data_IF_951429000668
#
_entry.id   IF_951429000668
#
_cell.length_a   1.000
_cell.length_b   1.000
_cell.length_c   1.000
_cell.angle_alpha   90.00
_cell.angle_beta   90.00
_cell.angle_gamma   90.00
#
_symmetry.space_group_name_H-M   'P 1'
#
loop_
_entity.id
_entity.type
_entity.pdbx_description
1 polymer ?
#
# COMPACT_ATOMS: atom_id res chain seq x y z
N UNK A 1 -1.03 -37.93 -15.70
CA UNK A 1 -0.51 -36.59 -14.85
C UNK A 1 0.63 -36.65 -14.73
N UNK A 2 0.88 -34.91 -15.12
CA UNK A 2 2.63 -35.09 -14.48
C UNK A 2 2.48 -34.32 -13.11
N UNK A 3 3.63 -34.91 -12.24
CA UNK A 3 4.09 -34.74 -10.99
C UNK A 3 3.08 -33.58 -10.86
N UNK A 4 3.81 -32.27 -11.57
CA UNK A 4 3.06 -31.06 -11.40
C UNK A 4 1.37 -31.01 -11.12
N UNK A 5 1.06 -31.39 -11.80
CA UNK A 5 -0.50 -31.65 -12.28
C UNK A 5 -0.98 -32.22 -11.22
N UNK A 6 -0.76 -33.65 -10.75
CA UNK A 6 -0.81 -34.20 -9.48
C UNK A 6 -0.73 -32.95 -8.12
N UNK A 7 0.01 -32.67 -7.80
CA UNK A 7 0.71 -31.39 -7.09
C UNK A 7 -0.70 -30.19 -6.78
N UNK A 8 -0.84 -29.51 -8.15
CA UNK A 8 -1.49 -28.72 -8.18
C UNK A 8 -2.91 -29.53 -8.02
N UNK A 9 -3.93 -30.65 -7.90
CA UNK A 9 -4.98 -30.88 -7.85
C UNK A 9 -4.93 -30.97 -6.47
N UNK A 10 -3.69 -30.85 -5.51
CA UNK A 10 -3.84 -31.88 -3.92
C UNK A 10 -3.73 -29.83 -3.36
N UNK A 11 -3.57 -29.18 -3.84
CA UNK A 11 -3.31 -27.85 -3.66
C UNK A 11 -4.69 -27.01 -3.42
N UNK A 12 -5.55 -27.36 -4.86
CA UNK A 12 -6.63 -26.83 -4.82
C UNK A 12 -7.72 -27.77 -3.85
N UNK A 13 -7.75 -29.00 -3.85
CA UNK A 13 -8.57 -29.47 -2.47
C UNK A 13 -8.61 -29.54 -0.97
N UNK A 14 -7.29 -29.03 -1.30
CA UNK A 14 -6.97 -28.51 0.43
C UNK A 14 -7.85 -26.98 0.43
N UNK A 15 -7.17 -26.22 -0.28
CA UNK A 15 -7.88 -25.01 -0.16
C UNK A 15 -9.73 -25.10 -0.52
N UNK A 16 -10.46 -25.62 -0.75
CA UNK A 16 -11.57 -26.25 -0.53
C UNK A 16 -12.02 -26.99 0.97
N UNK A 17 -11.02 -27.56 1.42
CA UNK A 17 -11.16 -27.97 2.57
C UNK A 17 -11.22 -27.05 3.73
N UNK A 18 -10.29 -25.99 3.70
CA UNK A 18 -9.99 -25.53 4.84
C UNK A 18 -11.23 -23.68 3.74
N UNK A 19 -11.90 -23.51 3.35
CA UNK A 19 -12.92 -22.79 2.74
C UNK A 19 -13.28 -22.13 3.56
N UNK A 20 -14.44 -22.41 4.48
CA UNK A 20 -15.35 -21.98 5.71
C UNK A 20 -14.25 -21.38 6.88
N UNK A 21 -13.35 -21.89 7.12
CA UNK A 21 -12.42 -21.18 8.15
C UNK A 21 -12.16 -20.35 7.43
N UNK A 22 -11.24 -20.62 5.94
CA UNK A 22 -10.83 -18.99 5.33
C UNK A 22 -11.95 -17.80 5.38
N UNK A 23 -13.13 -17.81 5.15
CA UNK A 23 -14.31 -17.12 5.01
C UNK A 23 -14.49 -16.62 6.32
N UNK A 24 -14.35 -17.24 7.60
CA UNK A 24 -14.85 -16.87 8.50
C UNK A 24 -13.28 -15.96 9.03
N UNK A 25 -12.53 -15.78 9.37
CA UNK A 25 -11.16 -15.56 9.84
C UNK A 25 -11.51 -14.35 8.75
N UNK A 26 -11.74 -13.83 6.86
CA UNK A 26 -11.85 -12.64 6.51
C UNK A 26 -13.10 -12.13 6.99
N UNK A 27 -14.15 -12.14 7.18
CA UNK A 27 -15.34 -11.82 7.76
C UNK A 27 -14.74 -11.39 9.42
N UNK A 28 -13.98 -11.97 9.86
CA UNK A 28 -13.67 -11.65 11.43
C UNK A 28 -13.05 -10.16 11.13
N UNK A 29 -12.03 -10.45 10.62
CA UNK A 29 -11.24 -9.18 10.30
C UNK A 29 -11.80 -8.16 9.59
N UNK A 30 -12.82 -8.38 8.55
CA UNK A 30 -13.59 -7.45 7.89
C UNK A 30 -14.29 -6.50 9.07
N UNK A 31 -15.22 -7.64 9.81
CA UNK A 31 -15.97 -6.82 11.15
C UNK A 31 -14.75 -5.92 11.87
N UNK A 32 -13.40 -5.96 12.60
CA UNK A 32 -12.71 -5.67 13.15
C UNK A 32 -11.90 -4.71 12.51
N UNK A 33 -12.02 -3.55 11.60
CA UNK A 33 -10.91 -2.74 10.91
C UNK A 33 -9.90 -2.70 12.04
N UNK A 34 -8.33 -2.37 11.49
CA UNK A 34 -7.51 -1.81 12.01
C UNK A 34 -6.91 -1.24 11.50
N UNK A 35 -6.54 -0.15 12.03
CA UNK A 35 -5.63 1.02 10.51
C UNK A 35 -4.37 0.48 10.77
N UNK A 36 -3.56 1.31 9.13
CA UNK A 36 -2.25 1.27 9.40
C UNK A 36 -1.23 1.01 11.08
N UNK A 37 -0.10 0.37 11.09
CA UNK A 37 0.64 0.15 12.57
C UNK A 37 -0.21 -0.12 13.65
N UNK A 38 -1.10 -0.41 13.67
CA UNK A 38 -2.51 -0.36 14.73
C UNK A 38 -2.69 -1.84 14.55
N UNK A 39 -2.60 -2.88 13.12
CA UNK A 39 -3.16 -4.17 12.73
C UNK A 39 -2.94 -5.51 13.95
N UNK A 40 -3.05 -5.42 15.00
CA UNK A 40 -2.42 -6.28 16.11
C UNK A 40 -3.23 -7.39 16.85
N UNK A 41 -4.55 -7.59 16.64
CA UNK A 41 -5.46 -8.90 16.28
C UNK A 41 -5.28 -9.42 14.47
N UNK A 42 -5.34 -8.58 13.49
CA UNK A 42 -5.22 -9.23 12.46
C UNK A 42 -3.85 -9.75 12.54
N UNK A 43 -2.84 -8.85 12.72
CA UNK A 43 -1.49 -9.55 12.45
C UNK A 43 -1.17 -11.23 13.70
N UNK A 44 -1.77 -10.47 14.65
CA UNK A 44 -2.05 -11.68 15.57
C UNK A 44 -2.67 -13.29 14.88
N UNK A 45 -3.59 -12.77 14.58
CA UNK A 45 -4.35 -13.89 13.75
C UNK A 45 -3.96 -14.77 12.77
N UNK A 46 -3.50 -14.28 11.86
CA UNK A 46 -2.86 -14.34 10.61
C UNK A 46 -1.36 -15.22 11.37
N UNK A 47 -0.65 -14.84 12.10
CA UNK A 47 1.00 -15.30 12.25
C UNK A 47 0.33 -16.74 12.99
N UNK A 48 -0.35 -16.55 14.11
CA UNK A 48 -1.12 -17.93 14.94
C UNK A 48 -1.61 -18.64 14.29
N UNK A 49 -2.48 -18.51 12.73
CA UNK A 49 -3.03 -19.54 12.14
C UNK A 49 -1.43 -20.22 10.95
N UNK A 50 -0.85 -19.62 10.86
CA UNK A 50 0.68 -20.01 10.15
C UNK A 50 0.99 -20.97 11.60
N UNK A 51 1.65 -20.04 12.66
CA UNK A 51 2.46 -21.12 13.65
C UNK A 51 1.22 -22.49 14.24
N UNK A 52 0.05 -22.44 14.06
CA UNK A 52 -0.86 -23.98 14.48
C UNK A 52 0.01 -25.04 13.39
N UNK A 53 -0.28 -24.22 12.16
CA UNK A 53 0.31 -25.07 10.27
C UNK A 53 1.85 -25.69 10.91
N UNK A 54 2.59 -25.06 11.76
CA UNK A 54 3.86 -25.28 12.27
C UNK A 54 4.88 -24.36 10.69
N UNK A 55 4.61 -23.29 10.96
CA UNK A 55 5.50 -22.61 10.29
C UNK A 55 6.22 -21.97 11.17
N UNK A 56 7.70 -21.50 11.03
CA UNK A 56 8.38 -20.73 11.89
C UNK A 56 8.20 -19.44 11.82
N UNK A 57 7.81 -19.11 12.63
CA UNK A 57 7.18 -17.22 12.56
C UNK A 57 8.11 -16.54 13.30
N UNK A 58 8.28 -15.35 12.76
CA UNK A 58 8.95 -14.23 13.51
C UNK A 58 8.46 -12.85 13.62
N UNK A 59 8.07 -12.67 14.54
CA UNK A 59 6.90 -11.36 14.94
C UNK A 59 7.51 -10.06 15.00
N UNK A 60 7.04 -8.99 14.76
CA UNK A 60 7.62 -7.50 15.22
C UNK A 60 9.21 -7.64 14.01
N UNK A 61 9.34 -8.10 13.09
CA UNK A 61 10.37 -7.96 11.98
C UNK A 61 10.26 -6.41 11.32
N UNK A 62 11.76 -6.30 11.59
CA UNK A 62 12.51 -4.60 11.19
C UNK A 62 11.53 -3.29 12.01
N UNK A 63 11.52 -3.98 12.89
CA UNK A 63 10.94 -2.58 13.85
C UNK A 63 9.30 -2.44 13.79
N UNK A 64 8.84 -2.68 13.13
CA UNK A 64 7.00 -3.17 12.76
C UNK A 64 6.37 -4.18 13.65
N UNK A 65 5.70 -3.21 14.77
CA UNK A 65 4.89 -4.24 15.70
C UNK A 65 4.32 -5.23 15.05
N UNK A 66 3.43 -4.60 13.88
CA UNK A 66 2.25 -5.82 13.57
C UNK A 66 2.70 -6.73 12.13
N UNK A 67 4.24 -6.39 11.64
CA UNK A 67 4.97 -6.92 10.72
C UNK A 67 5.42 -8.24 11.06
N UNK A 68 5.11 -9.74 10.67
CA UNK A 68 5.90 -10.69 11.14
C UNK A 68 6.23 -11.80 9.25
N UNK A 69 6.91 -12.95 9.64
CA UNK A 69 7.35 -13.61 8.58
C UNK A 69 7.31 -14.89 8.94
N UNK A 70 6.52 -15.71 8.40
CA UNK A 70 6.58 -17.07 8.15
C UNK A 70 6.94 -18.20 7.19
N UNK A 71 7.92 -19.05 7.37
CA UNK A 71 8.67 -19.93 6.95
C UNK A 71 8.54 -21.23 7.30
N UNK A 72 8.42 -21.91 6.09
CA UNK A 72 8.64 -23.19 5.30
C UNK A 72 9.28 -23.77 4.23
N UNK A 73 10.45 -25.10 5.06
CA UNK A 73 10.80 -25.41 4.01
C UNK A 73 10.35 -26.72 2.96
N UNK A 74 11.02 -26.49 2.11
CA UNK A 74 10.75 -27.64 1.73
C UNK A 74 11.84 -28.91 1.56
N UNK A 75 12.18 -29.85 -0.08
CA UNK A 75 13.84 -30.28 0.10
C UNK A 75 14.59 -29.46 -0.04
N UNK A 76 15.93 -29.44 -0.03
CA UNK A 76 17.19 -28.56 -0.53
C UNK A 76 16.91 -28.75 -2.15
N UNK A 77 17.07 -27.17 -2.41
CA UNK A 77 17.52 -26.70 -3.74
C UNK A 77 16.43 -25.98 -4.05
N UNK A 78 16.02 -25.24 -5.15
CA UNK A 78 14.96 -24.67 -5.57
C UNK A 78 14.96 -23.36 -5.46
N UNK A 79 13.65 -22.59 -5.52
CA UNK A 79 13.54 -21.38 -5.42
C UNK A 79 12.91 -21.11 -3.74
N UNK A 80 13.31 -19.89 -3.50
CA UNK A 80 12.36 -19.06 -2.23
C UNK A 80 11.37 -18.19 -3.35
N UNK A 81 9.91 -18.68 -2.68
CA UNK A 81 8.60 -17.88 -3.01
C UNK A 81 8.20 -17.00 -1.76
N UNK A 82 8.07 -15.64 -2.09
CA UNK A 82 7.41 -15.37 -1.09
C UNK A 82 5.98 -15.19 -1.01
N UNK A 83 4.94 -14.88 -0.28
CA UNK A 83 3.56 -14.63 -0.03
C UNK A 83 3.90 -13.36 0.85
N UNK A 84 2.74 -11.98 -0.01
CA UNK A 84 2.74 -10.82 0.43
C UNK A 84 0.95 -10.99 1.60
N UNK A 85 1.01 -10.40 2.57
CA UNK A 85 -0.18 -10.22 3.22
C UNK A 85 -0.37 -8.99 3.56
N UNK A 86 -1.18 -8.05 3.51
CA UNK A 86 -1.59 -6.75 3.29
C UNK A 86 -2.94 -7.41 4.43
N UNK A 87 -2.74 -5.90 5.50
CA UNK A 87 -3.96 -6.16 6.78
C UNK A 87 -5.10 -5.08 6.94
N UNK A 88 -3.95 -3.63 6.93
CA UNK A 88 -4.79 -2.81 7.09
C UNK A 88 -5.88 -2.61 6.57
N UNK A 89 -6.22 -1.27 7.29
CA UNK A 89 -8.00 -0.46 6.71
C UNK A 89 -7.69 0.72 6.88
N UNK A 90 -9.03 1.15 5.86
CA UNK A 90 -8.99 2.49 5.95
C UNK A 90 -9.45 3.17 6.77
N UNK A 91 -9.23 4.73 7.44
CA UNK A 91 -9.43 5.41 8.75
C UNK A 91 -11.14 5.47 8.34
N UNK A 92 -11.92 5.54 9.22
CA UNK A 92 -13.52 5.55 8.84
C UNK A 92 -14.16 5.07 8.13
N UNK A 93 -13.12 4.22 7.37
CA UNK A 93 -14.24 3.66 5.69
C UNK A 93 -14.24 1.91 6.03
N UNK A 94 -12.89 1.05 7.11
CA UNK A 94 -13.05 -0.02 6.94
C UNK A 94 -11.88 -0.68 5.82
N UNK A 95 -12.63 -2.10 5.54
CA UNK A 95 -11.79 -2.81 4.73
C UNK A 95 -12.04 -2.34 3.32
N UNK A 96 -11.92 -1.41 2.58
CA UNK A 96 -12.31 -0.79 1.42
C UNK A 96 -11.40 -1.55 0.71
N UNK A 97 -10.31 -1.58 0.24
CA UNK A 97 -9.27 -1.92 -0.42
C UNK A 97 -9.34 -3.47 -0.15
N UNK A 98 -10.10 -3.89 0.37
CA UNK A 98 -9.92 -5.39 0.71
C UNK A 98 -9.13 -6.42 1.23
N UNK A 99 -7.98 -5.15 1.79
CA UNK A 99 -7.04 -6.58 2.70
C UNK A 99 -7.22 -7.26 3.70
N UNK A 100 -8.53 -7.63 3.86
CA UNK A 100 -8.96 -8.81 4.63
C UNK A 100 -8.99 -10.09 4.08
N UNK A 101 -9.64 -9.54 2.68
CA UNK A 101 -9.15 -10.95 1.76
C UNK A 101 -7.65 -11.36 1.04
N UNK A 102 -7.33 -9.97 0.86
CA UNK A 102 -5.57 -10.08 0.60
C UNK A 102 -4.87 -11.45 1.77
N UNK A 103 -4.95 -10.64 3.25
CA UNK A 103 -4.15 -11.11 4.38
C UNK A 103 -5.36 -12.93 4.33
N UNK A 104 -5.90 -13.37 3.89
CA UNK A 104 -6.47 -14.61 4.25
C UNK A 104 -6.29 -15.29 2.93
N UNK A 105 -6.41 -14.87 1.46
CA UNK A 105 -5.84 -15.37 0.59
C UNK A 105 -4.31 -16.06 1.20
N UNK A 106 -3.74 -14.95 1.16
CA UNK A 106 -1.79 -15.20 1.40
C UNK A 106 -2.28 -16.28 2.59
N UNK A 107 -2.98 -16.51 3.56
CA UNK A 107 -2.73 -17.29 4.82
C UNK A 107 -3.29 -18.30 4.01
N UNK A 108 -4.28 -18.60 3.02
CA UNK A 108 -4.92 -19.56 2.35
C UNK A 108 -4.15 -20.95 1.54
N UNK A 109 -3.41 -19.69 0.90
CA UNK A 109 -2.27 -20.65 -0.18
C UNK A 109 -1.13 -21.17 0.75
N UNK A 110 -0.63 -20.39 1.65
CA UNK A 110 0.21 -20.75 2.33
C UNK A 110 0.00 -22.17 3.52
N UNK A 111 -1.07 -21.93 4.03
CA UNK A 111 -1.67 -23.47 4.39
C UNK A 111 -1.39 -24.24 3.49
N UNK A 112 -2.48 -24.10 1.92
CA UNK A 112 -2.22 -25.62 1.01
C UNK A 112 -1.45 -25.59 0.49
N UNK A 113 -0.19 -24.61 0.53
CA UNK A 113 1.48 -25.09 -0.02
C UNK A 113 1.84 -25.95 0.73
N UNK A 114 1.83 -25.56 2.39
CA UNK A 114 2.64 -26.42 3.22
C UNK A 114 2.17 -27.62 3.28
N UNK A 115 1.21 -28.49 2.68
CA UNK A 115 1.07 -29.55 2.39
C UNK A 115 1.62 -30.27 1.22
N UNK A 116 2.33 -29.68 0.25
CA UNK A 116 3.18 -30.22 -0.73
C UNK A 116 4.44 -30.27 -0.40
N UNK A 117 4.80 -29.09 0.32
CA UNK A 117 6.28 -28.41 0.77
C UNK A 117 6.95 -29.88 0.86
N UNK A 118 7.01 -30.89 1.39
CA UNK A 118 7.83 -32.27 1.65
C UNK A 118 8.06 -32.94 0.31
N UNK A 119 7.45 -32.49 -1.12
CA UNK A 119 7.39 -33.53 -2.22
C UNK A 119 8.13 -32.53 -2.90
N UNK A 120 8.56 -30.82 -2.48
CA UNK A 120 9.31 -29.76 -3.86
C UNK A 120 10.46 -29.36 -3.46
N UNK A 121 11.20 -28.92 -4.08
CA UNK A 121 12.33 -28.23 -3.79
C UNK A 121 12.02 -26.77 -3.56
N UNK A 122 12.77 -25.85 -2.74
CA UNK A 122 12.44 -24.69 -2.23
C UNK A 122 12.01 -24.10 -1.22
N UNK A 123 11.49 -23.14 -1.06
CA UNK A 123 11.08 -21.93 0.64
C UNK A 123 9.97 -22.08 0.56
N UNK A 124 9.20 -21.48 0.92
CA UNK A 124 7.76 -20.38 1.17
C UNK A 124 7.89 -19.60 2.31
N UNK A 125 8.07 -18.50 2.16
CA UNK A 125 7.96 -17.40 3.01
C UNK A 125 6.87 -16.08 2.90
N UNK A 126 6.11 -16.13 4.01
CA UNK A 126 4.67 -15.33 4.33
C UNK A 126 5.32 -14.28 4.97
N UNK A 127 4.88 -12.93 4.14
CA UNK A 127 5.18 -11.65 4.96
C UNK A 127 3.92 -11.34 5.31
N UNK A 128 3.65 -10.93 6.40
CA UNK A 128 2.65 -10.06 6.80
C UNK A 128 3.19 -8.22 6.47
N UNK A 129 2.56 -7.52 5.98
CA UNK A 129 2.72 -5.80 5.27
C UNK A 129 1.82 -5.58 6.05
N UNK A 130 2.13 -4.39 7.08
CA UNK A 130 1.61 -3.15 7.69
C UNK A 130 1.20 -2.08 6.61
N UNK A 131 0.44 -1.54 7.03
CA UNK A 131 0.23 0.05 6.76
C UNK A 131 0.36 0.57 5.16
N UNK A 132 -0.21 -0.24 4.45
CA UNK A 132 0.35 -0.15 2.93
C UNK A 132 -0.77 1.40 2.17
N UNK A 133 -1.78 1.55 2.88
CA UNK A 133 -2.68 2.79 3.15
C UNK A 133 -1.86 3.80 3.89
N UNK A 134 -1.06 4.84 2.58
CA UNK A 134 -0.98 5.84 3.25
C UNK A 134 -1.40 7.09 3.56
N UNK A 135 -2.43 6.18 4.82
CA UNK A 135 -3.48 7.13 5.77
C UNK A 135 -2.75 7.55 6.60
N UNK A 136 -1.68 7.10 7.22
CA UNK A 136 -0.70 7.19 8.43
C UNK A 136 0.62 7.72 7.64
N UNK A 137 1.06 7.94 9.53
CA UNK A 137 2.34 8.44 8.76
C UNK A 137 3.45 7.59 9.03
N UNK A 138 4.74 7.38 8.12
CA UNK A 138 5.69 6.02 8.23
C UNK A 138 4.94 5.05 7.77
N UNK A 139 3.74 4.99 6.94
CA UNK A 139 3.01 3.84 6.22
C UNK A 139 3.98 3.77 4.69
N UNK A 140 3.51 2.61 4.18
CA UNK A 140 4.17 1.90 3.53
C UNK A 140 5.11 0.41 4.08
N UNK A 141 4.85 -0.38 5.00
CA UNK A 141 4.54 -1.67 5.27
C UNK A 141 5.80 -2.68 4.52
N UNK A 142 5.38 -2.83 3.03
CA UNK A 142 6.05 -3.47 2.09
C UNK A 142 7.58 -2.53 1.80
N UNK A 143 7.91 -1.41 1.46
CA UNK A 143 8.95 -0.30 1.59
C UNK A 143 10.01 -0.70 3.03
N UNK A 144 9.59 -1.02 4.33
CA UNK A 144 10.33 -1.65 5.46
C UNK A 144 10.56 -2.62 5.18
N UNK A 145 9.99 -3.15 5.10
CA UNK A 145 10.36 -4.66 4.81
C UNK A 145 10.80 -5.57 3.78
N UNK A 146 11.18 -4.20 2.87
CA UNK A 146 12.18 -4.62 1.71
C UNK A 146 13.08 -6.10 1.72
N UNK A 147 13.71 -5.79 2.39
CA UNK A 147 14.93 -6.56 2.32
C UNK A 147 14.57 -8.16 2.80
N UNK A 148 13.63 -8.10 3.60
CA UNK A 148 13.05 -9.29 3.88
C UNK A 148 12.53 -10.08 2.39
N UNK A 149 11.88 -9.20 1.78
CA UNK A 149 11.27 -9.43 0.37
C UNK A 149 12.39 -9.94 -0.58
N UNK A 150 13.20 -9.45 -0.61
CA UNK A 150 14.85 -9.05 -1.67
C UNK A 150 15.39 -10.78 -0.98
N UNK A 151 14.77 -11.37 0.15
CA UNK A 151 15.37 -12.95 0.18
C UNK A 151 14.78 -14.05 -0.81
N UNK A 152 14.03 -13.87 -1.13
CA UNK A 152 12.83 -14.63 -1.82
C UNK A 152 13.26 -14.30 -3.46
N UNK A 153 13.56 -15.38 -4.35
CA UNK A 153 13.79 -15.44 -5.66
C UNK A 153 12.28 -14.65 -6.52
N UNK A 154 10.79 -15.07 -5.89
CA UNK A 154 9.76 -14.12 -6.55
C UNK A 154 9.09 -13.95 -4.87
N UNK A 155 8.17 -12.97 -5.68
CA UNK A 155 7.41 -12.57 -4.40
C UNK A 155 5.81 -12.09 -5.37
N UNK A 156 4.94 -12.88 -4.20
CA UNK A 156 3.72 -13.07 -5.14
C UNK A 156 2.52 -12.29 -3.97
N UNK A 157 1.66 -11.75 -4.35
CA UNK A 157 0.62 -10.83 -3.78
C UNK A 157 -1.22 -11.15 -4.81
N UNK A 158 -2.79 -11.26 -4.08
CA UNK A 158 -3.67 -11.25 -4.70
C UNK A 158 -4.19 -9.99 -4.55
N UNK A 159 -5.02 -8.87 -5.35
CA UNK A 159 -5.31 -7.75 -4.43
C UNK A 159 -7.00 -7.83 -4.97
N UNK A 160 -7.83 -7.57 -4.45
CA UNK A 160 -9.26 -7.69 -5.18
C UNK A 160 -9.02 -6.52 -5.93
N UNK A 161 -10.20 -6.77 -7.17
CA UNK A 161 -10.18 -5.49 -7.95
C UNK A 161 -12.05 -5.95 -9.01
N UNK A 162 -12.31 -5.00 -9.19
CA UNK A 162 -13.53 -5.31 -10.49
C UNK A 162 -13.37 -6.14 -11.60
N UNK A 163 -11.98 -6.48 -11.87
CA UNK A 163 -11.55 -7.60 -12.62
C UNK A 163 -10.76 -8.01 -12.61
N UNK A 164 -10.64 -9.14 -13.20
CA UNK A 164 -9.42 -10.69 -13.17
C UNK A 164 -8.04 -10.07 -14.34
N UNK A 165 -6.83 -9.73 -12.88
CA UNK A 165 -5.72 -9.66 -14.22
C UNK A 165 -4.33 -10.35 -13.51
N UNK A 166 -3.81 -10.55 -14.81
CA UNK A 166 -2.61 -10.98 -14.24
C UNK A 166 -1.48 -10.33 -14.31
N UNK A 167 -1.93 -9.55 -14.95
CA UNK A 167 -0.48 -8.02 -15.50
C UNK A 167 -1.01 -6.62 -15.56
N UNK A 168 -1.49 -6.43 -13.97
CA UNK A 168 -1.72 -5.40 -13.32
C UNK A 168 -0.67 -4.54 -13.05
N UNK A 169 -1.09 -3.02 -13.69
CA UNK A 169 0.18 -1.85 -13.37
C UNK A 169 0.02 -0.94 -12.45
N UNK A 170 0.85 -0.39 -11.56
CA UNK A 170 0.67 0.54 -10.76
C UNK A 170 1.29 1.65 -11.03
N UNK A 171 0.98 2.89 -10.82
CA UNK A 171 1.93 4.18 -11.18
C UNK A 171 2.70 4.07 -9.92
N UNK A 172 4.15 5.02 -10.13
CA UNK A 172 4.74 5.44 -8.92
C UNK A 172 3.71 6.54 -8.24
N UNK A 173 3.89 6.81 -6.64
CA UNK A 173 3.48 7.98 -5.89
C UNK A 173 4.41 8.49 -4.94
N UNK A 174 4.29 9.47 -4.67
CA UNK A 174 4.93 10.19 -3.39
C UNK A 174 3.72 10.43 -2.33
N UNK A 175 4.41 10.79 -1.43
CA UNK A 175 2.67 11.72 -0.17
C UNK A 175 3.60 12.25 0.55
N UNK A 176 3.55 13.90 0.41
CA UNK A 176 3.65 14.79 0.35
C UNK A 176 3.22 15.61 1.88
N UNK A 177 3.54 16.16 2.94
CA UNK A 177 2.83 16.98 4.24
C UNK A 177 4.17 18.23 3.40
N UNK A 178 2.83 19.39 3.25
CA UNK A 178 3.59 21.05 3.60
C UNK A 178 2.69 21.31 4.61
N UNK A 179 3.66 22.28 5.19
CA UNK A 179 2.92 23.10 6.44
C UNK A 179 3.66 24.46 6.34
N UNK A 180 2.80 25.63 6.46
CA UNK A 180 2.99 26.77 6.63
C UNK A 180 2.96 27.19 7.77
N UNK A 181 3.86 28.56 7.97
CA UNK A 181 3.47 29.10 9.53
C UNK A 181 3.80 30.77 9.05
N UNK A 182 2.89 31.21 9.69
CA UNK A 182 3.28 32.67 9.48
C UNK A 182 2.42 33.20 10.93
N UNK A 183 1.94 34.60 10.86
CA UNK A 183 1.45 35.28 12.16
C UNK A 183 0.03 35.36 12.75
N UNK A 184 -0.52 34.77 13.74
CA UNK A 184 -1.37 35.44 14.19
C UNK A 184 -1.74 36.43 14.66
N UNK A 185 -2.80 37.75 14.38
CA UNK A 185 -3.32 38.64 14.75
C UNK A 185 -5.01 38.75 14.51
N UNK A 186 -5.36 39.87 15.73
CA UNK A 186 -7.24 39.69 15.47
C UNK A 186 -7.42 40.00 13.88
N UNK A 187 -8.68 38.78 13.49
CA UNK A 187 -8.85 39.29 11.86
C UNK A 187 -9.53 40.33 11.54
N UNK A 188 -10.51 41.36 12.37
CA UNK A 188 -11.06 42.27 12.22
C UNK A 188 -10.75 43.36 12.99
N UNK A 189 -9.47 43.48 13.57
CA UNK A 189 -8.81 44.74 14.31
C UNK A 189 -7.77 45.16 13.69
N UNK A 190 -6.62 44.34 13.24
CA UNK A 190 -5.19 44.30 13.20
C UNK A 190 -4.78 43.76 12.30
N UNK A 191 -5.51 43.15 11.17
CA UNK A 191 -5.00 41.52 10.25
C UNK A 191 -3.54 42.27 9.68
N UNK A 192 -3.32 43.22 9.08
CA UNK A 192 -2.18 43.67 8.56
C UNK A 192 -0.61 43.47 9.30
N UNK A 193 -1.02 43.25 11.00
CA UNK A 193 -0.18 42.47 11.32
C UNK A 193 0.01 41.00 11.57
N UNK A 194 -0.47 40.51 10.93
CA UNK A 194 -0.86 38.77 10.91
C UNK A 194 -0.10 38.93 9.39
N UNK A 195 0.31 36.86 9.63
CA UNK A 195 0.25 36.73 7.43
C UNK A 195 -0.29 35.25 7.69
N UNK A 196 -0.97 34.94 7.58
CA UNK A 196 -2.01 34.56 6.93
C UNK A 196 -1.45 33.15 6.01
N UNK A 197 -1.58 31.95 7.07
CA UNK A 197 -0.86 30.65 6.72
C UNK A 197 -1.81 30.00 5.72
N UNK A 198 -3.04 29.76 5.59
CA UNK A 198 -4.19 29.65 5.62
C UNK A 198 -4.14 29.65 3.56
N UNK A 199 -4.06 30.83 3.45
CA UNK A 199 -3.78 31.64 2.50
C UNK A 199 -2.42 30.75 1.31
N UNK A 200 -1.17 30.70 2.17
CA UNK A 200 -0.51 29.98 1.56
C UNK A 200 -0.79 28.74 1.11
N UNK A 201 -1.54 27.77 1.52
CA UNK A 201 -1.97 26.83 1.71
C UNK A 201 -2.94 26.66 0.47
N UNK A 202 -4.19 27.73 -0.01
CA UNK A 202 -4.83 27.75 -0.94
C UNK A 202 -4.12 28.24 -2.19
N UNK A 203 -2.83 28.97 -1.82
CA UNK A 203 -2.08 29.84 -3.29
C UNK A 203 -1.45 28.13 -3.73
N UNK A 204 -0.86 27.48 -3.04
CA UNK A 204 -0.34 26.46 -3.13
C UNK A 204 -1.39 25.68 -4.41
N UNK A 205 -2.92 25.24 -3.86
CA UNK A 205 -3.60 24.35 -4.23
C UNK A 205 -4.15 25.41 -5.61
N UNK A 206 -3.93 26.74 -5.72
CA UNK A 206 -4.27 27.35 -6.90
C UNK A 206 -3.43 27.46 -7.53
N UNK A 207 -1.73 27.43 -7.22
CA UNK A 207 -0.82 27.33 -8.62
C UNK A 207 -0.77 25.56 -9.44
N UNK A 208 -0.91 24.53 -8.16
CA UNK A 208 -0.72 23.21 -8.60
C UNK A 208 -1.78 22.97 -9.10
N UNK A 209 -3.18 23.88 -9.44
CA UNK A 209 -3.96 23.36 -10.65
C UNK A 209 -3.86 24.62 -11.57
N UNK A 210 -3.34 25.45 -11.75
CA UNK A 210 -2.07 26.11 -13.35
C UNK A 210 -1.27 24.74 -13.52
N UNK A 211 -0.54 24.33 -13.01
CA UNK A 211 0.43 23.25 -13.19
C UNK A 211 -0.42 21.85 -14.23
N UNK A 212 -1.33 21.97 -13.83
CA UNK A 212 -2.00 20.56 -14.45
C UNK A 212 -2.29 20.68 -16.03
N UNK A 213 -2.09 21.72 -16.29
CA UNK A 213 -2.01 22.05 -17.91
C UNK A 213 -0.62 21.82 -18.54
N UNK A 214 0.23 21.77 -17.52
CA UNK A 214 1.67 21.54 -18.18
C UNK A 214 2.32 20.40 -17.57
N UNK A 215 2.16 19.19 -17.20
CA UNK A 215 2.48 17.83 -16.81
C UNK A 215 1.84 17.00 -17.94
N UNK A 216 2.09 15.70 -18.28
CA UNK A 216 1.69 14.49 -18.69
C UNK A 216 0.59 13.95 -18.57
N UNK A 217 -0.38 13.49 -19.31
CA UNK A 217 -1.90 13.02 -18.72
C UNK A 217 -2.35 12.23 -18.10
N UNK A 218 -0.87 11.54 -17.86
CA UNK A 218 -1.04 10.24 -16.43
C UNK A 218 -0.54 10.92 -14.99
N UNK A 219 -0.69 12.00 -14.93
CA UNK A 219 -0.18 12.59 -13.57
C UNK A 219 -1.70 12.98 -12.98
N UNK A 220 -1.29 12.32 -11.89
CA UNK A 220 -2.17 13.02 -10.67
C UNK A 220 -1.90 13.46 -9.38
N UNK A 221 -2.30 14.63 -9.34
CA UNK A 221 -1.75 15.28 -7.94
C UNK A 221 -3.52 15.47 -7.11
N UNK A 222 -3.77 15.25 -5.85
CA UNK A 222 -4.63 15.32 -5.02
C UNK A 222 -4.51 15.47 -3.28
N UNK A 223 -4.92 15.98 -3.03
CA UNK A 223 -4.67 16.36 -1.43
C UNK A 223 -5.81 16.70 -0.90
N UNK A 224 -5.48 17.50 0.30
CA UNK A 224 -6.57 17.35 1.55
C UNK A 224 -5.81 18.88 2.56
N UNK A 225 -6.48 19.99 2.72
CA UNK A 225 -6.19 20.76 3.94
C UNK A 225 -6.27 20.07 5.44
N UNK A 226 -5.09 19.72 5.69
CA UNK A 226 -5.05 18.77 7.29
C UNK A 226 -5.27 20.15 8.59
N UNK A 227 -4.76 20.99 8.19
CA UNK A 227 -5.16 22.13 9.45
C UNK A 227 -5.17 23.59 8.80
N UNK A 228 -6.14 24.43 8.79
CA UNK A 228 -6.55 25.50 8.27
C UNK A 228 -6.89 27.07 9.19
N UNK A 229 -6.57 26.80 10.30
CA UNK A 229 -6.64 27.39 11.81
C UNK A 229 -7.73 26.98 12.21
N UNK A 230 -7.76 27.99 13.46
CA UNK A 230 -8.68 27.50 14.95
C UNK A 230 -9.92 28.56 14.89
N UNK A 231 -10.02 30.09 14.55
CA UNK A 231 -11.37 30.29 14.29
C UNK A 231 -11.06 31.81 13.62
N UNK A 232 -12.37 31.53 12.80
CA UNK A 232 -12.73 33.25 11.74
C UNK A 232 -12.08 34.30 11.88
N UNK A 233 -12.00 34.51 13.29
CA UNK A 233 -11.54 36.48 14.07
C UNK A 233 -9.90 35.61 14.10
N UNK A 234 -9.11 34.98 14.34
CA UNK A 234 -7.50 34.62 14.40
C UNK A 234 -7.30 34.79 12.96
N UNK A 235 -6.21 35.11 12.73
CA UNK A 235 -5.86 34.88 11.02
C UNK A 235 -4.51 33.85 11.08
N UNK A 236 -4.27 32.67 10.57
CA UNK A 236 -4.23 31.31 10.95
C UNK A 236 -2.50 31.66 10.79
N UNK A 237 -1.69 31.14 12.09
CA UNK A 237 -0.70 31.51 12.24
C UNK A 237 0.37 29.95 11.90
N UNK A 238 -0.50 28.75 11.57
CA UNK A 238 -0.32 27.65 11.05
C UNK A 238 -1.46 26.64 10.43
N UNK A 239 -1.42 26.58 9.23
CA UNK A 239 -1.85 25.44 7.92
C UNK A 239 -0.80 24.63 7.53
N UNK A 240 -1.75 23.59 6.96
CA UNK A 240 -1.22 22.22 6.85
C UNK A 240 -2.12 21.43 5.39
N UNK A 241 -1.24 20.82 4.86
CA UNK A 241 -1.44 19.86 3.41
C UNK A 241 -1.45 18.69 3.57
N UNK A 242 -1.81 17.37 3.62
CA UNK A 242 -1.57 16.31 2.95
C UNK A 242 -1.37 16.30 1.10
N UNK A 243 -0.61 15.66 0.38
CA UNK A 243 -0.86 15.47 -1.17
C UNK A 243 -0.17 14.09 -1.21
N UNK A 244 -1.25 13.76 -2.17
CA UNK A 244 -0.61 12.53 -3.14
C UNK A 244 -0.05 13.30 -4.69
N UNK A 245 1.32 12.50 -4.87
CA UNK A 245 1.48 13.40 -6.57
C UNK A 245 2.03 11.68 -7.41
N UNK A 246 1.37 11.52 -8.30
CA UNK A 246 1.66 10.70 -8.93
C UNK A 246 1.50 10.31 -10.58
N UNK A 247 2.59 9.64 -10.84
CA UNK A 247 2.79 9.55 -12.30
C UNK A 247 3.07 8.13 -12.57
N UNK A 248 3.12 7.71 -14.14
CA UNK A 248 3.24 6.61 -14.30
C UNK A 248 4.45 5.60 -14.23
N UNK A 249 5.83 6.23 -14.47
CA UNK A 249 7.05 6.50 -13.90
C UNK A 249 7.96 7.20 -12.97
N UNK A 250 8.64 6.56 -12.07
CA UNK A 250 9.33 7.18 -11.23
C UNK A 250 10.46 8.42 -11.45
N UNK A 251 10.62 8.58 -12.84
CA UNK A 251 11.80 9.24 -13.01
C UNK A 251 10.66 10.05 -13.57
N UNK A 252 9.86 10.63 -14.16
CA UNK A 252 9.08 11.58 -14.08
C UNK A 252 8.05 12.05 -13.55
N UNK A 253 8.03 11.50 -11.93
CA UNK A 253 7.30 11.79 -11.03
C UNK A 253 8.16 12.56 -10.19
N UNK A 254 9.48 12.17 -10.03
CA UNK A 254 10.23 13.05 -9.44
C UNK A 254 10.16 14.40 -9.80
N UNK A 255 9.84 14.73 -11.67
CA UNK A 255 9.92 16.20 -11.86
C UNK A 255 8.71 16.89 -11.60
N UNK A 256 7.88 15.54 -11.57
CA UNK A 256 6.69 16.62 -10.81
C UNK A 256 6.43 17.23 -9.37
N UNK A 257 7.00 16.06 -8.80
CA UNK A 257 7.16 16.50 -7.64
C UNK A 257 7.76 17.49 -6.97
N UNK A 258 9.21 17.71 -7.82
CA UNK A 258 9.56 19.27 -7.92
C UNK A 258 9.02 20.43 -8.29
N UNK A 259 8.54 20.39 -9.47
CA UNK A 259 7.45 21.37 -9.92
C UNK A 259 5.82 21.92 -8.49
N UNK A 260 5.64 20.60 -7.88
CA UNK A 260 4.51 20.77 -6.57
C UNK A 260 5.49 21.78 -5.61
N UNK A 261 7.11 21.46 -5.51
CA UNK A 261 7.33 21.70 -4.33
C UNK A 261 7.72 23.14 -4.69
N UNK A 262 7.73 23.59 -5.75
CA UNK A 262 8.16 25.39 -6.46
C UNK A 262 6.58 26.24 -6.37
N UNK A 263 5.28 25.43 -6.80
CA UNK A 263 4.28 26.11 -6.01
C UNK A 263 3.99 26.09 -4.89
N UNK A 264 4.53 25.27 -3.98
CA UNK A 264 4.53 25.47 -2.51
C UNK A 264 5.29 26.72 -1.96
N UNK A 265 6.90 26.58 -2.40
CA UNK A 265 7.25 27.93 -2.24
C UNK A 265 7.06 28.97 -2.65
N UNK A 266 6.54 29.54 -4.04
CA UNK A 266 5.56 29.91 -4.37
C UNK A 266 4.50 31.23 -3.74
N UNK A 267 3.77 30.40 -3.32
CA UNK A 267 2.77 30.40 -2.03
C UNK A 267 2.88 31.13 -0.75
N UNK A 268 3.85 30.30 -0.31
CA UNK A 268 5.22 30.90 0.61
C UNK A 268 5.61 31.74 0.54
N UNK A 269 6.34 32.96 -0.22
CA UNK A 269 6.75 33.79 -0.74
C UNK A 269 5.68 35.10 -1.09
N UNK A 270 4.63 34.56 -1.91
CA UNK A 270 3.50 35.38 -1.76
C UNK A 270 2.81 35.88 -0.91
N UNK A 271 2.85 35.19 0.58
CA UNK A 271 2.11 35.33 1.43
C UNK A 271 2.88 36.18 2.67
N UNK A 272 4.29 35.67 2.50
CA UNK A 272 5.27 36.13 3.92
C UNK A 272 5.87 35.09 4.37
N UNK A 273 4.34 33.45 4.91
CA UNK A 273 4.87 32.72 5.35
C UNK A 273 6.13 31.94 4.95
N UNK A 274 6.64 31.33 5.80
CA UNK A 274 7.92 30.32 5.81
C UNK A 274 7.07 28.64 5.66
N UNK A 275 8.05 27.87 5.00
CA UNK A 275 7.13 26.36 4.90
C UNK A 275 8.42 25.61 5.89
N UNK A 276 7.84 24.14 5.41
CA UNK A 276 8.39 23.20 5.54
C UNK A 276 7.77 22.00 4.68
N UNK A 277 8.69 20.99 4.00
CA UNK A 277 7.86 20.03 3.39
C UNK A 277 8.77 18.48 3.72
N UNK A 278 7.68 17.12 4.00
CA UNK A 278 8.31 15.87 4.11
C UNK A 278 7.37 15.09 3.71
N UNK A 279 7.92 13.65 3.11
CA UNK A 279 7.30 12.76 2.99
C UNK A 279 6.54 12.57 4.48
N UNK A 280 5.21 11.93 4.44
CA UNK A 280 4.83 11.88 5.36
C UNK A 280 4.37 9.83 5.21
N UNK A 281 4.76 9.61 4.36
CA UNK A 281 4.97 8.35 3.92
C UNK A 281 5.66 7.88 3.12
N UNK A 282 6.15 6.47 3.03
CA UNK A 282 7.08 5.49 2.10
C UNK A 282 6.65 6.24 0.85
N UNK A 283 7.48 6.37 -0.01
CA UNK A 283 7.24 6.27 -1.35
C UNK A 283 7.17 5.05 -2.16
N UNK A 284 5.92 5.06 -3.31
CA UNK A 284 6.05 3.43 -3.83
C UNK A 284 6.68 3.86 -5.62
N UNK A 285 7.07 2.70 -6.11
CA UNK A 285 7.72 2.62 -7.36
C UNK A 285 6.38 2.22 -8.11
N UNK A 286 6.33 2.56 -9.71
CA UNK A 286 6.24 1.71 -10.67
C UNK A 286 6.01 0.55 -10.75
N UNK A 287 4.96 -0.34 -10.86
CA UNK A 287 5.47 -1.65 -10.74
C UNK A 287 5.69 -1.75 -12.41
N UNK A 288 6.76 -3.27 -12.82
CA UNK A 288 7.13 -3.56 -13.61
C UNK A 288 6.72 -4.91 -13.57
N UNK A 289 6.08 -5.40 -14.57
CA UNK A 289 5.30 -6.78 -14.83
C UNK A 289 6.15 -7.71 -14.86
N UNK A 290 6.70 -8.94 -14.24
CA UNK A 290 7.14 -10.08 -14.54
C UNK A 290 6.12 -10.80 -15.02
N UNK A 291 6.33 -10.53 -16.72
CA UNK A 291 5.73 -11.74 -17.80
C UNK A 291 5.81 -13.14 -17.32
N UNK A 292 6.89 -13.93 -17.37
CA UNK A 292 6.80 -15.60 -16.64
C UNK A 292 5.80 -15.59 -15.52
N UNK A 293 5.94 -15.00 -14.27
CA UNK A 293 5.12 -14.97 -13.53
C UNK A 293 3.58 -14.88 -13.40
N UNK A 294 3.17 -14.29 -14.69
CA UNK A 294 1.76 -13.56 -15.26
C UNK A 294 1.31 -14.29 -16.13
N UNK A 295 2.31 -14.97 -16.75
CA UNK A 295 1.81 -16.12 -17.71
C UNK A 295 1.51 -17.39 -17.14
N UNK A 296 1.96 -17.80 -15.65
CA UNK A 296 2.49 -19.16 -14.89
C UNK A 296 0.90 -18.57 -14.02
N UNK A 297 0.49 -17.35 -13.42
CA UNK A 297 -0.67 -17.20 -12.94
C UNK A 297 -1.82 -17.51 -13.95
N UNK A 298 -1.90 -17.03 -15.07
CA UNK A 298 -3.53 -17.25 -15.73
C UNK A 298 -3.26 -18.30 -16.29
N UNK A 299 -2.54 -19.19 -16.52
CA UNK A 299 -2.54 -20.64 -16.83
C UNK A 299 -2.73 -21.65 -15.33
N UNK A 300 -2.69 -21.07 -14.41
CA UNK A 300 -3.24 -21.63 -13.30
C UNK A 300 -4.87 -21.59 -12.86
N UNK A 301 -5.15 -19.83 -13.51
CA UNK A 301 -6.59 -19.33 -13.09
C UNK A 301 -7.79 -20.25 -14.12
N UNK A 302 -7.29 -20.82 -15.39
CA UNK A 302 -8.10 -21.06 -16.49
C UNK A 302 -7.87 -22.43 -16.28
N UNK A 303 -7.04 -23.33 -15.64
CA UNK A 303 -6.90 -24.30 -14.84
C UNK A 303 -8.08 -24.32 -14.06
N UNK A 304 -8.69 -23.64 -12.86
CA UNK A 304 -9.64 -23.34 -11.97
C UNK A 304 -10.96 -22.71 -12.39
N UNK A 305 -11.01 -22.67 -13.81
CA UNK A 305 -11.89 -21.93 -14.68
C UNK A 305 -12.37 -20.14 -14.98
N UNK A 306 -11.15 -19.99 -13.95
CA UNK A 306 -11.24 -18.33 -13.73
C UNK A 306 -10.94 -17.42 -15.19
N UNK A 307 -11.65 -16.90 -15.45
CA UNK A 307 -11.42 -15.91 -16.67
C UNK A 307 -10.56 -14.73 -16.48
N UNK A 308 -9.63 -14.89 -16.85
CA UNK A 308 -8.07 -13.68 -17.06
C UNK A 308 -8.80 -12.98 -18.30
N UNK A 309 -9.08 -11.32 -18.01
CA UNK A 309 -9.01 -10.34 -18.75
C UNK A 309 -7.82 -10.20 -19.18
N UNK A 310 -7.43 -9.24 -20.48
CA UNK A 310 -6.59 -8.57 -20.69
C UNK A 310 -6.68 -6.96 -20.40
N UNK A 311 -5.46 -6.50 -20.00
CA UNK A 311 -5.49 -5.15 -19.08
C UNK A 311 -5.65 -4.33 -19.85
N UNK A 312 -6.42 -3.65 -19.44
CA UNK A 312 -6.92 -2.06 -20.56
C UNK A 312 -5.28 -1.28 -20.55
N UNK A 313 -5.11 -0.45 -21.68
CA UNK A 313 -4.02 0.43 -22.20
C UNK A 313 -3.60 1.18 -21.00
N UNK A 314 -4.61 1.60 -20.21
CA UNK A 314 -4.66 2.64 -19.08
C UNK A 314 -4.45 1.69 -17.93
N UNK A 315 -3.44 2.05 -17.09
CA UNK A 315 -3.73 0.79 -15.76
C UNK A 315 -4.33 2.41 -14.81
N UNK A 316 -5.38 2.11 -14.05
CA UNK A 316 -5.45 2.88 -12.73
C UNK A 316 -4.71 2.49 -11.71
N UNK A 317 -3.69 3.16 -11.13
CA UNK A 317 -3.24 3.10 -10.09
C UNK A 317 -4.22 3.90 -8.86
#
# INVERSE_FOLDING_TARGET
MTDSESLKTEVVAEIDSISKRLIEISDRIHANPEVGHKEHATSKLLSDELERAGFRVEKQICGLATAFKGTVNGKPGGPTVALLAEMDALPGIGHGCGHNIIGTATLGAALALKKIMPKVNGSLIVLGTPAEEAAVDDAGGKVIVIDEIAKADVAMMVHPSSTTLVDATSIAREALEFEFFGKAAHAGGSPHEGINALNAVIHMFTMIDALRQHVKPDVRIHGIITDGGKAPNIVPEHAASRMYVRAKEKGYLKEVVEKVKKCAEGAAMSTGATMKVRNYANAYENMVTNRTLAEAMKSNWERIGVKVQEPEKEGSG
#
